data_IF_052557991057
#
_entry.id   IF_052557991057
#
_cell.length_a   1.000
_cell.length_b   1.000
_cell.length_c   1.000
_cell.angle_alpha   90.00
_cell.angle_beta   90.00
_cell.angle_gamma   90.00
#
_symmetry.space_group_name_H-M   'P 1'
#
loop_
_entity.id
_entity.type
_entity.pdbx_description
1 polymer ?
#
# COMPACT_ATOMS: atom_id res chain seq x y z
N UNK A 1 -23.59 4.70 -16.88
CA UNK A 1 -22.26 4.82 -16.14
C UNK A 1 -21.68 5.85 -17.89
N UNK A 2 -21.64 6.63 -17.54
CA UNK A 2 -20.41 7.68 -18.34
C UNK A 2 -18.92 7.41 -18.44
N UNK A 3 -18.36 8.07 -19.21
CA UNK A 3 -16.72 8.37 -19.11
C UNK A 3 -16.37 9.21 -18.30
N UNK A 4 -17.38 10.26 -17.87
CA UNK A 4 -16.85 11.28 -16.93
C UNK A 4 -16.97 10.81 -15.68
N UNK A 5 -17.91 10.12 -15.22
CA UNK A 5 -18.37 9.18 -14.00
C UNK A 5 -17.28 7.87 -13.83
N UNK A 6 -16.79 7.96 -14.76
CA UNK A 6 -15.56 6.65 -14.48
C UNK A 6 -14.56 7.48 -14.09
N UNK A 7 -14.06 8.60 -14.82
CA UNK A 7 -13.00 9.60 -14.46
C UNK A 7 -12.87 9.92 -12.95
N UNK A 8 -14.16 10.08 -12.86
CA UNK A 8 -14.05 10.77 -11.06
C UNK A 8 -14.36 9.41 -10.12
N UNK A 9 -14.60 8.49 -10.03
CA UNK A 9 -14.60 7.50 -9.65
C UNK A 9 -12.89 6.78 -9.22
N UNK A 10 -12.69 6.80 -10.48
CA UNK A 10 -11.17 6.40 -11.10
C UNK A 10 -10.03 7.57 -10.21
N UNK A 11 -10.18 8.78 -10.03
CA UNK A 11 -9.56 10.01 -9.16
C UNK A 11 -10.40 9.41 -7.31
N UNK A 12 -11.21 9.23 -7.13
CA UNK A 12 -11.58 8.78 -5.82
C UNK A 12 -10.51 7.91 -5.37
N UNK A 13 -10.71 6.58 -6.48
CA UNK A 13 -9.55 5.53 -6.00
C UNK A 13 -8.63 5.58 -6.22
N UNK A 14 -8.11 6.69 -6.76
CA UNK A 14 -6.62 7.18 -6.77
C UNK A 14 -5.88 7.42 -5.66
N UNK A 15 -6.70 8.58 -4.95
CA UNK A 15 -6.74 9.32 -3.43
C UNK A 15 -6.82 8.46 -2.17
N UNK A 16 -8.12 7.21 -2.60
CA UNK A 16 -7.82 6.32 -1.19
C UNK A 16 -6.96 5.40 -1.39
N UNK A 17 -6.42 4.93 -2.41
CA UNK A 17 -5.15 3.77 -2.56
C UNK A 17 -3.45 5.12 -2.34
N UNK A 18 -4.08 5.97 -1.92
CA UNK A 18 -2.65 6.67 -1.81
C UNK A 18 -2.80 7.24 -0.23
N UNK A 19 -3.78 7.98 -0.18
CA UNK A 19 -4.18 7.57 1.93
C UNK A 19 -3.73 6.05 2.30
N UNK A 20 -4.38 4.74 1.49
CA UNK A 20 -4.07 3.73 2.32
C UNK A 20 -2.72 3.30 2.51
N UNK A 21 -1.96 3.77 1.31
CA UNK A 21 -0.41 3.20 1.43
C UNK A 21 0.50 3.52 2.34
N UNK A 22 -0.05 5.37 2.55
CA UNK A 22 0.31 6.40 3.56
C UNK A 22 0.28 6.00 5.01
N UNK A 23 -1.14 5.39 4.97
CA UNK A 23 -0.98 4.72 6.60
C UNK A 23 -0.55 3.54 6.82
N UNK A 24 -0.49 2.42 5.75
CA UNK A 24 0.03 1.26 5.72
C UNK A 24 1.91 1.56 6.36
N UNK A 25 2.15 2.79 5.46
CA UNK A 25 3.64 2.57 5.63
C UNK A 25 4.07 3.15 7.35
N UNK A 26 3.37 3.95 7.60
CA UNK A 26 3.16 4.40 8.93
C UNK A 26 3.07 3.19 10.17
N UNK A 27 1.92 2.25 9.81
CA UNK A 27 1.79 0.82 10.60
C UNK A 27 3.27 0.22 10.42
N UNK A 28 3.35 -0.31 9.29
CA UNK A 28 5.06 -0.82 9.39
C UNK A 28 5.88 -0.51 9.70
N UNK A 29 5.87 0.62 9.89
CA UNK A 29 7.25 1.31 10.67
C UNK A 29 6.90 0.96 12.37
N UNK A 30 6.13 1.74 12.89
CA UNK A 30 5.73 1.64 14.15
C UNK A 30 5.33 -0.12 14.49
N UNK A 31 4.98 -1.15 13.55
CA UNK A 31 5.30 -2.11 13.69
C UNK A 31 6.40 -3.28 14.46
N UNK A 32 7.61 -2.81 13.45
CA UNK A 32 9.01 -3.23 12.83
C UNK A 32 9.70 -2.87 14.27
N UNK A 33 9.26 -1.74 14.47
CA UNK A 33 9.96 -0.82 15.84
C UNK A 33 9.19 -1.50 16.88
N UNK A 34 8.14 -1.77 17.37
CA UNK A 34 7.59 -2.73 18.56
C UNK A 34 8.22 -3.88 18.51
N UNK A 35 8.33 -4.67 17.24
CA UNK A 35 8.75 -5.85 17.54
C UNK A 35 10.57 -5.93 17.43
N UNK A 36 10.70 -5.02 17.25
CA UNK A 36 12.46 -4.83 18.03
C UNK A 36 12.63 -4.39 18.87
N UNK A 37 12.32 -3.68 19.47
CA UNK A 37 12.29 -3.51 21.02
C UNK A 37 11.76 -4.60 21.97
N UNK A 38 10.91 -5.39 21.43
CA UNK A 38 10.27 -6.79 22.22
C UNK A 38 11.36 -7.94 21.80
N UNK A 39 11.91 -7.96 20.62
CA UNK A 39 12.70 -8.91 20.33
C UNK A 39 14.20 -8.75 21.21
N UNK A 40 14.43 -7.87 21.80
CA UNK A 40 15.52 -7.89 22.73
C UNK A 40 15.52 -8.60 24.34
N UNK A 41 14.20 -8.08 24.31
CA UNK A 41 13.99 -9.02 26.14
C UNK A 41 13.53 -9.92 25.93
N UNK A 42 12.36 -10.58 25.19
CA UNK A 42 11.81 -11.31 24.81
C UNK A 42 12.15 -12.32 23.96
N UNK A 43 12.32 -14.05 24.25
CA UNK A 43 13.49 -15.09 24.32
C UNK A 43 12.99 -16.70 24.22
N UNK A 44 11.76 -16.55 25.20
CA UNK A 44 11.18 -17.83 25.36
C UNK A 44 10.63 -18.32 24.07
N UNK A 45 10.21 -19.50 24.55
CA UNK A 45 9.76 -20.85 23.49
C UNK A 45 8.50 -19.72 22.36
N UNK A 46 7.69 -19.25 23.25
CA UNK A 46 6.54 -18.43 22.52
C UNK A 46 7.26 -17.37 21.76
N UNK A 47 8.34 -16.84 21.65
CA UNK A 47 8.78 -15.76 20.77
C UNK A 47 9.18 -16.69 19.63
N UNK A 48 9.63 -17.58 19.55
CA UNK A 48 9.94 -18.68 18.11
C UNK A 48 8.23 -18.56 17.89
N UNK A 49 7.20 -18.84 18.28
CA UNK A 49 6.21 -19.24 17.65
C UNK A 49 6.14 -17.67 16.87
N UNK A 50 5.80 -16.99 17.59
CA UNK A 50 5.60 -15.53 17.16
C UNK A 50 6.54 -15.15 16.15
N UNK A 51 8.12 -15.67 15.97
CA UNK A 51 8.81 -15.37 15.05
C UNK A 51 8.38 -15.66 14.08
N UNK A 52 7.87 -16.84 13.76
CA UNK A 52 7.28 -17.88 12.41
C UNK A 52 6.21 -17.21 12.11
N UNK A 53 5.29 -16.61 12.56
CA UNK A 53 3.79 -15.80 12.08
C UNK A 53 4.43 -13.91 11.69
N UNK A 54 5.16 -13.46 12.66
CA UNK A 54 6.17 -12.01 12.11
C UNK A 54 6.52 -12.35 10.47
N UNK A 55 7.49 -13.40 10.26
CA UNK A 55 8.65 -13.40 9.03
C UNK A 55 7.49 -13.24 8.19
N UNK A 56 6.24 -14.27 7.93
CA UNK A 56 5.57 -14.11 6.28
C UNK A 56 4.77 -12.63 6.46
N UNK A 57 4.24 -11.89 7.63
CA UNK A 57 4.15 -11.06 7.89
C UNK A 57 4.86 -9.69 7.09
N UNK A 58 6.16 -9.96 8.01
CA UNK A 58 6.78 -8.65 7.54
C UNK A 58 6.95 -8.89 6.24
N UNK A 59 7.25 -10.13 5.44
CA UNK A 59 8.06 -10.03 3.79
C UNK A 59 6.57 -9.43 3.10
N UNK A 60 5.50 -9.78 3.48
CA UNK A 60 4.34 -9.35 2.84
C UNK A 60 4.20 -7.66 2.87
N UNK A 61 4.14 -7.23 4.60
CA UNK A 61 4.28 -5.70 4.14
C UNK A 61 5.56 -4.74 3.51
N UNK A 62 6.76 -5.54 3.49
CA UNK A 62 7.53 -5.20 2.62
C UNK A 62 7.51 -4.97 1.11
N UNK A 63 6.87 -6.14 0.72
CA UNK A 63 6.61 -6.42 -0.52
C UNK A 63 5.93 -5.09 -1.19
N UNK A 64 4.55 -4.73 -0.37
CA UNK A 64 3.51 -3.82 -0.73
C UNK A 64 4.33 -2.51 -0.72
N UNK A 65 5.08 -1.98 0.49
CA UNK A 65 5.09 -0.88 0.65
C UNK A 65 6.37 -0.78 -0.03
N UNK A 66 7.29 -1.48 -0.97
CA UNK A 66 8.47 -1.09 -1.91
C UNK A 66 8.60 -1.31 -2.81
N UNK A 67 7.03 -2.01 -3.54
CA UNK A 67 7.27 -2.73 -5.13
C UNK A 67 5.84 -2.50 -5.61
N UNK A 68 4.76 -3.19 -4.82
CA UNK A 68 3.82 -3.67 -5.70
C UNK A 68 2.67 -2.40 -5.12
N UNK A 69 2.71 -1.53 -4.11
CA UNK A 69 1.89 -0.35 -4.13
C UNK A 69 2.22 1.01 -4.74
N UNK A 70 4.05 1.11 -5.24
CA UNK A 70 4.40 2.08 -5.84
C UNK A 70 3.81 2.13 -7.46
N UNK A 71 4.08 0.15 -8.13
CA UNK A 71 3.77 0.02 -9.00
C UNK A 71 2.23 0.01 -9.54
N UNK A 72 1.41 0.18 -8.55
CA UNK A 72 -0.14 0.28 -8.75
C UNK A 72 -0.23 1.88 -8.53
N UNK A 73 0.08 2.31 -7.70
CA UNK A 73 -0.05 4.24 -8.12
C UNK A 73 0.25 4.52 -9.63
N UNK A 74 1.63 4.07 -9.76
CA UNK A 74 1.97 4.53 -10.93
C UNK A 74 1.01 3.88 -12.31
N UNK A 75 0.57 2.63 -12.22
CA UNK A 75 -0.43 2.21 -13.60
C UNK A 75 -1.64 2.98 -13.05
N UNK A 76 -2.28 3.24 -12.25
CA UNK A 76 -3.77 3.81 -11.74
C UNK A 76 -3.17 5.46 -12.23
N UNK A 77 -2.64 6.29 -12.40
CA UNK A 77 -1.75 7.57 -12.45
C UNK A 77 -1.39 7.53 -14.33
N UNK A 78 -1.35 6.67 -14.88
CA UNK A 78 -0.97 6.58 -16.14
C UNK A 78 -2.47 6.31 -17.30
N UNK A 79 -3.31 5.54 -16.27
CA UNK A 79 -4.82 5.19 -16.65
C UNK A 79 -5.35 6.71 -16.33
N UNK A 80 -5.45 7.37 -15.18
CA UNK A 80 -5.94 8.37 -15.37
C UNK A 80 -5.47 9.95 -16.56
N UNK A 81 -4.10 10.05 -16.40
CA UNK A 81 -3.59 10.59 -17.65
C UNK A 81 -4.69 10.22 -18.75
N UNK A 82 -4.51 9.00 -19.54
CA UNK A 82 -4.79 8.58 -20.89
C UNK A 82 -6.56 8.67 -20.93
N UNK A 83 -7.60 8.67 -19.75
CA UNK A 83 -8.56 8.93 -19.92
C UNK A 83 -9.22 10.40 -19.67
N UNK A 84 -8.26 11.21 -19.17
CA UNK A 84 -8.57 12.74 -19.01
C UNK A 84 -7.97 12.88 -20.79
N UNK A 85 -6.80 13.01 -21.07
CA UNK A 85 -6.44 13.01 -22.40
C UNK A 85 -7.74 13.08 -23.17
N UNK A 86 -8.05 11.81 -23.16
CA UNK A 86 -9.18 10.94 -24.22
C UNK A 86 -10.51 11.96 -24.00
N UNK A 87 -11.05 12.12 -23.02
CA UNK A 87 -12.06 13.19 -22.79
C UNK A 87 -12.03 14.56 -23.17
N UNK A 88 -10.75 15.25 -22.94
CA UNK A 88 -10.36 16.16 -22.78
C UNK A 88 -9.90 16.72 -24.82
N UNK A 89 -9.93 15.83 -25.50
CA UNK A 89 -9.39 15.40 -26.96
C UNK A 89 -10.75 15.62 -27.74
N UNK A 90 -12.02 14.74 -27.35
CA UNK A 90 -12.99 14.98 -27.84
C UNK A 90 -14.31 16.23 -27.74
N UNK A 91 -13.45 17.15 -27.46
CA UNK A 91 -13.74 18.56 -27.77
C UNK A 91 -13.35 19.37 -29.25
#
# INVERSE_FOLDING_TARGET
MSLDETLDRMRAFAAELEQFDDALQQSRIALENRHAEAAVAWQDAFAREYAEAWAPLHAGLECWCLREGPEYRHFVTEKLRALSQYLDGER
#
